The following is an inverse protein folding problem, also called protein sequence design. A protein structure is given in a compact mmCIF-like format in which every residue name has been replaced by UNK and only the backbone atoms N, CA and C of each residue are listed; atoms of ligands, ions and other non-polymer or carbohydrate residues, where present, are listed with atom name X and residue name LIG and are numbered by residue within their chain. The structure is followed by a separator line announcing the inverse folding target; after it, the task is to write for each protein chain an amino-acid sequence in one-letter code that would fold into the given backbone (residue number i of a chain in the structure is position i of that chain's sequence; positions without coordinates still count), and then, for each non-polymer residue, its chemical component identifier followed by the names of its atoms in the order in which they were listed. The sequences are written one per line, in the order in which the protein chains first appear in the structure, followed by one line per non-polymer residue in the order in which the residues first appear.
data_IF_609928307000
#
_entry.id   IF_609928307000
#
_cell.length_a   1.000
_cell.length_b   1.000
_cell.length_c   1.000
_cell.angle_alpha   90.00
_cell.angle_beta   90.00
_cell.angle_gamma   90.00
#
_symmetry.space_group_name_H-M   'P 1'
#
loop_
_entity.id
_entity.type
_entity.pdbx_description
1 polymer ?
#
# COMPACT_ATOMS: atom_id res chain seq x y z
N UNK A 1 16.53 -59.07 43.06
CA UNK A 1 17.78 -59.03 42.26
C UNK A 1 16.34 -58.06 41.40
N UNK A 2 16.00 -56.95 40.84
CA UNK A 2 14.82 -56.96 39.68
C UNK A 2 14.82 -55.21 39.05
N UNK A 3 15.45 -55.56 38.07
CA UNK A 3 16.12 -54.56 36.81
C UNK A 3 15.13 -53.76 36.59
N UNK A 4 15.45 -52.50 36.88
CA UNK A 4 14.76 -51.17 36.65
C UNK A 4 14.89 -51.19 35.50
N UNK A 5 13.81 -50.68 34.28
CA UNK A 5 14.36 -50.25 32.99
C UNK A 5 13.49 -49.06 32.65
N UNK A 6 14.78 -47.99 32.74
CA UNK A 6 14.33 -46.59 32.22
C UNK A 6 14.31 -46.62 31.17
N UNK A 7 13.15 -45.76 30.34
CA UNK A 7 12.41 -46.02 29.35
C UNK A 7 12.69 -44.20 29.13
N UNK A 8 13.66 -44.06 28.25
CA UNK A 8 14.66 -42.45 27.51
C UNK A 8 13.72 -42.14 26.35
N UNK A 9 12.29 -41.30 26.93
CA UNK A 9 11.62 -40.95 25.76
C UNK A 9 12.67 -39.71 25.26
N UNK A 10 12.62 -39.77 24.30
CA UNK A 10 13.50 -39.01 22.71
C UNK A 10 12.48 -37.99 22.32
N UNK A 11 12.24 -36.69 22.81
CA UNK A 11 12.29 -35.20 22.49
C UNK A 11 12.65 -35.10 21.15
N UNK A 12 11.97 -35.26 19.92
CA UNK A 12 12.61 -34.57 19.13
C UNK A 12 12.19 -33.12 18.65
N UNK A 13 13.53 -32.57 19.07
CA UNK A 13 12.92 -31.03 18.82
C UNK A 13 13.38 -30.66 17.45
N UNK A 14 12.19 -30.98 16.67
CA UNK A 14 12.26 -30.22 15.30
C UNK A 14 12.53 -29.19 15.20
N UNK A 15 14.04 -28.59 14.37
CA UNK A 15 14.27 -27.50 14.42
C UNK A 15 13.28 -27.45 12.99
N UNK A 16 12.09 -26.44 13.25
CA UNK A 16 11.66 -25.52 12.40
C UNK A 16 12.67 -24.60 11.88
N UNK A 17 13.43 -24.25 10.49
CA UNK A 17 14.36 -23.91 10.03
C UNK A 17 13.50 -22.62 9.24
N UNK A 18 13.40 -21.52 10.00
CA UNK A 18 12.12 -20.47 9.20
C UNK A 18 12.95 -20.49 7.78
N UNK A 19 11.90 -20.10 7.01
CA UNK A 19 11.79 -19.84 5.45
C UNK A 19 11.95 -18.83 5.35
N UNK A 20 12.58 -18.44 4.30
CA UNK A 20 12.66 -16.98 3.80
C UNK A 20 11.70 -16.50 2.69
N UNK A 21 10.90 -15.65 2.91
CA UNK A 21 9.64 -15.61 2.02
C UNK A 21 9.83 -14.48 1.65
N UNK A 22 9.55 -13.99 0.50
CA UNK A 22 9.78 -12.95 -1.06
C UNK A 22 7.85 -12.29 -1.39
N UNK A 23 7.67 -11.35 -0.93
CA UNK A 23 6.58 -10.52 -1.20
C UNK A 23 6.91 -9.21 -2.24
N UNK A 24 6.10 -9.23 -3.15
CA UNK A 24 5.65 -8.60 -3.89
C UNK A 24 5.26 -7.33 -3.45
N UNK A 25 5.79 -6.00 -3.25
CA UNK A 25 4.51 -5.09 -2.26
C UNK A 25 4.59 -3.66 -3.05
N UNK A 26 3.31 -3.03 -3.78
CA UNK A 26 3.22 -2.09 -4.17
C UNK A 26 3.66 -0.96 -3.60
N UNK A 27 4.39 0.08 -3.77
CA UNK A 27 5.28 0.96 -3.31
C UNK A 27 4.56 1.94 -2.37
N UNK A 28 3.10 2.23 -2.70
CA UNK A 28 2.94 3.21 -1.76
C UNK A 28 2.10 1.54 -0.26
N UNK A 29 2.26 0.79 -0.28
CA UNK A 29 1.78 -0.04 1.26
C UNK A 29 3.87 -0.01 1.93
N UNK A 30 4.51 0.29 0.92
CA UNK A 30 5.79 0.15 1.76
C UNK A 30 5.83 0.84 3.24
N UNK A 31 5.38 1.77 3.40
CA UNK A 31 5.68 2.46 4.40
C UNK A 31 4.77 1.71 5.52
N UNK A 32 4.24 1.14 5.73
CA UNK A 32 3.59 -0.35 6.65
C UNK A 32 4.32 -0.82 7.30
N UNK A 33 5.38 -1.66 5.56
CA UNK A 33 5.72 -2.61 5.57
C UNK A 33 6.74 -2.97 6.79
N UNK A 34 7.39 -2.27 7.44
CA UNK A 34 8.56 -2.44 8.51
C UNK A 34 7.86 -2.88 9.88
N UNK A 35 6.64 -2.47 10.07
CA UNK A 35 5.63 -2.28 11.30
C UNK A 35 4.88 -3.78 11.80
N UNK A 36 4.18 -4.10 10.00
CA UNK A 36 3.52 -5.27 9.60
C UNK A 36 4.88 -6.34 10.13
N UNK A 37 5.79 -6.79 9.52
CA UNK A 37 6.83 -7.77 9.29
C UNK A 37 7.35 -7.77 11.10
N UNK A 38 7.57 -6.52 11.42
CA UNK A 38 7.80 -6.91 13.24
C UNK A 38 6.78 -7.33 13.87
N UNK A 39 5.88 -7.37 13.82
CA UNK A 39 4.62 -7.70 14.34
C UNK A 39 4.33 -9.04 13.93
N UNK A 40 4.91 -9.70 12.74
CA UNK A 40 3.90 -11.00 12.14
C UNK A 40 5.76 -11.51 12.53
N UNK A 41 6.75 -11.45 12.89
CA UNK A 41 8.01 -11.90 13.25
C UNK A 41 8.06 -12.29 14.46
N UNK A 42 7.10 -11.34 15.48
CA UNK A 42 6.78 -11.55 16.85
C UNK A 42 6.20 -13.19 17.51
N UNK A 43 5.57 -13.69 16.21
CA UNK A 43 5.02 -14.72 15.79
C UNK A 43 5.84 -15.91 15.28
N UNK A 44 6.67 -15.60 14.66
CA UNK A 44 7.14 -16.41 13.48
C UNK A 44 9.05 -15.95 13.44
N UNK A 45 9.38 -16.40 14.64
CA UNK A 45 11.10 -15.61 15.08
C UNK A 45 11.79 -15.56 13.72
N UNK A 46 11.32 -16.79 13.30
CA UNK A 46 12.59 -17.58 12.92
C UNK A 46 12.42 -17.19 10.93
N UNK A 47 11.69 -16.67 10.68
CA UNK A 47 10.46 -16.23 9.46
C UNK A 47 11.49 -15.01 8.60
N UNK A 48 12.08 -14.96 7.43
CA UNK A 48 13.00 -14.16 6.86
C UNK A 48 11.79 -13.38 5.90
N UNK A 49 11.55 -12.16 5.80
CA UNK A 49 10.90 -11.70 5.14
C UNK A 49 11.42 -10.38 3.87
N UNK A 50 11.75 -10.88 2.74
CA UNK A 50 12.15 -9.94 1.75
C UNK A 50 10.85 -9.53 1.07
N UNK A 51 11.26 -8.10 0.87
CA UNK A 51 9.94 -7.08 0.37
C UNK A 51 10.98 -6.48 -1.19
N UNK A 52 9.88 -6.78 -2.05
CA UNK A 52 10.54 -6.32 -3.55
C UNK A 52 9.54 -5.29 -3.62
N UNK A 53 9.52 -3.72 -3.62
CA UNK A 53 8.77 -2.63 -4.25
C UNK A 53 9.12 -2.75 -5.65
N UNK A 54 7.56 -1.89 -6.36
CA UNK A 54 7.74 -1.67 -7.06
C UNK A 54 6.42 -0.97 -7.68
N UNK A 55 5.67 -0.66 -8.64
CA UNK A 55 4.43 -0.44 -9.19
C UNK A 55 3.84 -1.82 -9.45
N UNK A 56 2.22 -1.79 -9.14
CA UNK A 56 1.57 -3.04 -9.23
C UNK A 56 1.95 -3.61 -10.93
N UNK A 57 1.94 -3.34 -11.76
CA UNK A 57 2.00 -3.24 -12.77
C UNK A 57 3.43 -3.62 -13.55
N UNK A 58 4.68 -2.94 -12.58
CA UNK A 58 5.95 -3.60 -12.98
C UNK A 58 5.82 -5.11 -12.33
N UNK A 59 5.54 -4.88 -10.77
CA UNK A 59 5.44 -6.13 -10.30
C UNK A 59 4.76 -7.10 -11.02
N UNK A 60 3.52 -7.07 -11.76
CA UNK A 60 2.81 -7.86 -12.32
C UNK A 60 3.70 -8.47 -13.62
N UNK A 61 4.14 -7.63 -14.30
CA UNK A 61 5.00 -7.79 -15.01
C UNK A 61 6.17 -8.96 -14.79
N UNK A 62 6.60 -8.57 -13.84
CA UNK A 62 8.15 -9.89 -13.43
C UNK A 62 7.19 -11.02 -12.50
N UNK A 63 5.98 -11.05 -12.58
CA UNK A 63 5.55 -11.89 -11.54
C UNK A 63 5.31 -12.82 -12.97
N UNK A 64 4.38 -12.65 -13.86
CA UNK A 64 4.38 -13.22 -15.45
C UNK A 64 5.57 -14.13 -15.81
N UNK A 65 6.59 -12.97 -15.99
CA UNK A 65 7.59 -13.59 -16.12
C UNK A 65 9.34 -14.35 -15.32
N UNK A 66 8.27 -15.05 -14.55
CA UNK A 66 8.61 -15.80 -13.49
C UNK A 66 9.35 -15.61 -12.59
N UNK A 67 9.35 -14.37 -11.63
CA UNK A 67 9.98 -14.30 -11.23
C UNK A 67 9.58 -14.73 -9.87
N UNK A 68 9.97 -15.33 -8.89
CA UNK A 68 10.12 -16.34 -7.53
C UNK A 68 9.33 -15.50 -6.14
N UNK A 69 8.49 -14.97 -6.31
CA UNK A 69 7.48 -13.80 -5.31
C UNK A 69 6.80 -15.30 -4.77
N UNK A 70 6.14 -15.19 -3.42
CA UNK A 70 5.43 -15.97 -2.56
C UNK A 70 3.84 -15.30 -2.73
N UNK A 71 4.17 -13.94 -2.29
CA UNK A 71 2.69 -13.14 -2.52
C UNK A 71 3.03 -12.23 -3.11
N UNK A 72 1.86 -11.42 -3.48
CA UNK A 72 1.31 -10.26 -3.87
C UNK A 72 0.67 -9.22 -3.51
N UNK A 73 0.95 -7.97 -2.80
CA UNK A 73 0.07 -7.21 -2.98
C UNK A 73 0.04 -5.94 -3.09
N UNK A 74 -0.88 -5.74 -4.21
CA UNK A 74 -1.19 -4.78 -5.13
C UNK A 74 -1.72 -3.55 -4.69
N UNK A 75 -1.47 -2.04 -5.08
CA UNK A 75 -2.07 -0.56 -4.80
C UNK A 75 -3.47 -1.00 -5.81
N UNK A 76 -3.76 -1.75 -6.36
CA UNK A 76 -5.26 -2.29 -7.04
C UNK A 76 -6.11 -3.53 -7.28
N UNK A 77 -7.29 -3.93 -6.87
CA UNK A 77 -7.42 -4.69 -7.46
C UNK A 77 -7.14 -5.58 -8.87
N UNK A 78 -6.93 -4.45 -9.77
CA UNK A 78 -7.26 -4.96 -10.99
C UNK A 78 -5.93 -6.23 -11.77
N UNK A 79 -4.81 -5.68 -11.05
CA UNK A 79 -3.51 -6.77 -11.35
C UNK A 79 -3.74 -7.96 -10.27
N UNK A 80 -3.74 -7.97 -9.24
CA UNK A 80 -4.43 -9.62 -8.54
C UNK A 80 -5.83 -10.08 -9.27
N UNK A 81 -6.24 -9.76 -9.84
CA UNK A 81 -7.60 -10.53 -10.31
C UNK A 81 -7.14 -10.53 -11.93
N UNK A 82 -6.46 -10.29 -12.74
CA UNK A 82 -5.68 -10.56 -13.75
C UNK A 82 -4.78 -11.38 -13.68
N UNK A 83 -3.77 -11.44 -12.31
CA UNK A 83 -3.11 -12.69 -12.16
C UNK A 83 -3.50 -13.96 -11.64
N UNK A 84 -4.98 -13.80 -11.05
CA UNK A 84 -5.85 -15.52 -10.63
C UNK A 84 -6.58 -15.59 -11.95
N UNK A 85 -6.88 -14.90 -13.08
CA UNK A 85 -7.39 -15.25 -14.42
C UNK A 85 -6.48 -16.09 -15.28
N UNK A 86 -5.39 -15.05 -14.78
CA UNK A 86 -4.33 -16.41 -15.72
C UNK A 86 -3.61 -17.10 -14.87
N UNK A 87 -4.07 -17.94 -14.00
CA UNK A 87 -3.63 -18.99 -12.68
C UNK A 87 -2.59 -19.19 -12.23
N UNK A 88 -1.57 -17.61 -12.17
CA UNK A 88 -0.86 -17.78 -11.40
C UNK A 88 -0.68 -17.10 -10.39
N UNK A 89 -1.80 -16.33 -9.80
CA UNK A 89 -2.16 -16.89 -8.20
C UNK A 89 -3.27 -17.53 -8.18
N UNK A 90 -2.72 -18.38 -6.85
CA UNK A 90 -3.60 -19.58 -6.20
C UNK A 90 -4.66 -19.26 -5.41
N UNK A 91 -4.83 -18.11 -4.71
CA UNK A 91 -5.63 -17.59 -4.15
C UNK A 91 -6.89 -16.37 -4.77
N UNK A 92 -7.88 -16.56 -4.74
CA UNK A 92 -9.09 -15.46 -5.08
C UNK A 92 -8.03 -13.74 -4.42
N UNK A 93 -8.67 -12.98 -5.14
CA UNK A 93 -8.12 -11.82 -4.97
C UNK A 93 -8.70 -11.35 -3.41
N UNK A 94 -8.18 -10.72 -2.56
CA UNK A 94 -9.02 -10.57 -1.17
C UNK A 94 -8.42 -8.85 -1.38
N UNK A 95 -9.70 -7.59 -0.31
CA UNK A 95 -9.05 -6.39 -0.15
C UNK A 95 -8.65 -6.98 1.37
N UNK A 96 -6.97 -6.24 1.17
CA UNK A 96 -6.13 -6.10 2.02
C UNK A 96 -6.82 -4.47 2.92
N UNK A 97 -6.53 -3.75 1.79
CA UNK A 97 -7.05 -1.84 2.39
C UNK A 97 -7.48 -1.56 1.40
N UNK A 98 -7.84 -0.20 1.74
CA UNK A 98 -8.27 1.01 0.75
C UNK A 98 -7.42 2.01 0.88
N UNK A 99 -6.85 2.83 -0.04
CA UNK A 99 -6.03 3.92 -0.19
C UNK A 99 -6.31 4.77 0.56
N UNK A 100 -5.70 5.60 0.65
CA UNK A 100 -6.22 7.36 1.49
C UNK A 100 -5.75 8.38 0.33
N UNK A 101 -7.05 8.76 -0.24
CA UNK A 101 -6.09 10.06 -0.65
C UNK A 101 -6.15 11.22 0.06
N UNK A 102 -4.70 12.33 0.22
CA UNK A 102 -4.70 13.26 0.62
C UNK A 102 -4.45 14.57 -0.16
N UNK A 103 -4.76 16.23 0.05
CA UNK A 103 -4.16 17.03 -0.25
C UNK A 103 -2.86 17.59 0.39
N UNK A 104 -1.80 17.94 0.21
CA UNK A 104 -0.26 18.12 0.32
C UNK A 104 0.10 19.49 -0.31
N UNK A 105 0.78 20.52 0.18
CA UNK A 105 1.64 21.18 0.60
C UNK A 105 3.03 21.37 0.91
N UNK A 106 4.30 21.58 0.04
CA UNK A 106 5.56 21.86 0.88
C UNK A 106 5.76 23.06 1.98
N UNK A 107 4.50 24.40 1.06
CA UNK A 107 4.31 25.43 2.24
C UNK A 107 3.44 24.87 3.12
N UNK A 108 3.83 25.98 4.30
CA UNK A 108 2.40 26.38 5.34
C UNK A 108 1.23 26.96 4.10
N UNK A 109 -0.02 26.53 4.20
CA UNK A 109 -1.38 26.96 3.23
C UNK A 109 -2.26 26.27 4.49
N UNK A 110 -3.51 27.71 4.48
CA UNK A 110 -4.71 27.20 4.96
C UNK A 110 -5.49 26.86 4.34
N UNK A 111 -6.16 25.31 4.76
CA UNK A 111 -6.98 23.81 4.30
C UNK A 111 -8.01 24.09 4.49
N UNK A 112 -8.46 25.60 5.58
CA UNK A 112 -10.06 25.58 5.95
C UNK A 112 -11.15 25.57 4.80
N UNK A 113 -10.87 26.06 3.41
CA UNK A 113 -11.46 25.61 2.68
C UNK A 113 -11.54 24.44 1.46
N UNK A 114 -11.04 23.39 1.98
CA UNK A 114 -10.73 22.00 1.54
C UNK A 114 -10.74 22.19 0.05
N UNK A 115 -11.47 21.50 -0.78
CA UNK A 115 -11.45 21.77 -1.90
C UNK A 115 -11.36 23.11 -3.24
N UNK A 116 -12.48 23.97 -2.34
CA UNK A 116 -12.17 25.05 -2.55
C UNK A 116 -11.07 26.08 -2.60
N UNK A 117 -10.37 25.13 -2.00
CA UNK A 117 -8.66 26.47 -1.74
C UNK A 117 -8.15 25.92 -3.53
N UNK A 118 -8.58 25.41 -4.35
CA UNK A 118 -7.99 24.77 -5.41
C UNK A 118 -7.77 26.20 -6.10
N UNK A 119 -9.03 26.83 -6.53
CA UNK A 119 -9.49 27.71 -7.23
C UNK A 119 -8.91 29.21 -7.10
N UNK A 120 -8.63 28.99 -5.56
CA UNK A 120 -7.14 30.44 -5.18
C UNK A 120 -6.24 30.81 -6.30
N UNK A 121 -6.01 31.65 -6.55
CA UNK A 121 -5.15 32.56 -7.79
C UNK A 121 -3.65 32.23 -7.08
N UNK A 122 -3.53 31.93 -5.87
CA UNK A 122 -2.49 31.63 -5.32
C UNK A 122 -1.86 29.85 -5.65
N UNK A 123 -2.70 29.05 -6.15
CA UNK A 123 -2.84 27.95 -6.61
C UNK A 123 -2.22 27.75 -8.04
N UNK A 124 -1.48 27.78 -8.36
CA UNK A 124 -1.27 27.88 -9.94
C UNK A 124 -0.89 26.25 -10.67
N UNK A 125 -0.45 25.59 -9.74
CA UNK A 125 -0.01 24.02 -10.08
C UNK A 125 -0.64 23.30 -9.06
N UNK A 126 -1.20 22.22 -9.73
CA UNK A 126 -1.71 20.91 -8.80
C UNK A 126 -0.87 19.86 -9.29
N UNK A 127 -0.76 18.83 -8.29
CA UNK A 127 0.17 18.10 -9.25
C UNK A 127 -0.52 16.57 -8.82
N UNK A 128 -1.16 15.46 -9.72
CA UNK A 128 -2.01 14.57 -9.80
C UNK A 128 -1.38 13.54 -10.78
N UNK A 129 -1.49 12.38 -10.22
CA UNK A 129 -1.43 11.16 -10.69
C UNK A 129 -2.36 11.40 -11.93
N UNK A 130 -1.14 10.58 -13.30
CA UNK A 130 -2.12 10.35 -14.68
C UNK A 130 -3.39 9.36 -14.06
N UNK A 131 -4.45 9.81 -14.38
CA UNK A 131 -5.75 9.16 -14.21
C UNK A 131 -5.99 7.56 -14.94
N UNK A 132 -5.33 8.08 -16.31
CA UNK A 132 -5.05 7.02 -17.22
C UNK A 132 -4.40 5.83 -16.56
N UNK A 133 -3.89 5.63 -15.94
CA UNK A 133 -2.43 4.71 -15.70
C UNK A 133 -2.56 4.69 -13.73
N UNK A 134 -3.18 5.68 -12.84
CA UNK A 134 -2.99 5.33 -11.78
C UNK A 134 -4.52 5.62 -10.99
N UNK A 135 -4.70 4.75 -10.05
CA UNK A 135 -5.96 5.20 -9.06
C UNK A 135 -6.31 6.53 -8.22
N UNK A 136 -4.77 6.75 -7.99
CA UNK A 136 -5.45 7.84 -7.19
C UNK A 136 -5.22 9.24 -7.99
N UNK A 137 -5.10 8.74 -9.00
CA UNK A 137 -5.67 10.01 -10.16
C UNK A 137 -6.66 10.01 -10.50
N UNK A 138 -7.64 9.16 -10.80
CA UNK A 138 -8.96 8.89 -10.85
C UNK A 138 -9.21 9.34 -9.47
N UNK A 139 -9.28 9.22 -8.05
CA UNK A 139 -9.85 9.41 -7.25
C UNK A 139 -9.74 11.14 -6.97
N UNK A 140 -8.54 11.42 -7.03
CA UNK A 140 -8.10 12.85 -7.50
C UNK A 140 -9.36 13.74 -7.94
N UNK A 141 -9.22 13.38 -9.46
CA UNK A 141 -10.77 13.82 -10.79
C UNK A 141 -11.61 13.58 -10.05
N UNK A 142 -11.75 12.72 -9.00
CA UNK A 142 -13.20 12.26 -9.21
C UNK A 142 -14.14 13.21 -7.43
N UNK A 143 -12.68 13.39 -7.04
CA UNK A 143 -12.86 13.99 -5.71
C UNK A 143 -13.23 15.68 -5.77
N UNK A 144 -12.50 16.40 -7.29
CA UNK A 144 -12.53 17.59 -7.59
C UNK A 144 -14.11 17.68 -8.35
N UNK A 145 -14.31 16.78 -9.25
CA UNK A 145 -15.39 17.29 -10.13
C UNK A 145 -16.88 16.63 -8.93
N UNK A 146 -16.91 15.82 -8.07
CA UNK A 146 -17.87 16.00 -6.95
C UNK A 146 -17.97 17.11 -6.40
N UNK A 147 -16.95 17.88 -5.77
CA UNK A 147 -16.84 18.75 -5.08
C UNK A 147 -17.32 20.43 -5.94
N UNK A 148 -17.35 20.14 -7.19
CA UNK A 148 -17.66 20.71 -8.36
C UNK A 148 -16.80 22.02 -8.83
N UNK A 149 -14.90 21.17 -8.44
CA UNK A 149 -14.38 22.60 -8.39
C UNK A 149 -13.49 22.09 -9.70
N UNK A 150 -13.14 20.95 -10.40
CA UNK A 150 -12.78 20.43 -10.98
C UNK A 150 -12.87 21.67 -12.87
N UNK A 151 -13.92 21.65 -12.99
CA UNK A 151 -13.67 22.63 -14.39
C UNK A 151 -13.04 24.31 -14.16
N UNK A 152 -12.66 24.39 -13.13
CA UNK A 152 -12.15 25.88 -12.71
C UNK A 152 -10.71 25.97 -12.35
N UNK A 153 -10.22 24.52 -12.48
CA UNK A 153 -8.69 24.31 -12.00
C UNK A 153 -7.80 23.03 -13.02
N UNK A 154 -8.72 22.68 -13.84
CA UNK A 154 -8.33 22.14 -14.88
C UNK A 154 -7.08 22.85 -15.81
N UNK A 155 -6.58 23.69 -16.07
CA UNK A 155 -5.64 24.43 -16.21
C UNK A 155 -4.13 24.14 -15.22
N UNK A 156 -4.37 23.93 -14.64
CA UNK A 156 -3.49 24.09 -13.15
C UNK A 156 -2.84 22.66 -13.21
N UNK A 157 -3.11 21.41 -14.16
CA UNK A 157 -2.69 20.23 -13.89
C UNK A 157 -1.34 20.09 -14.22
N UNK A 158 -0.67 19.46 -13.06
CA UNK A 158 0.98 18.64 -13.41
C UNK A 158 0.53 17.54 -13.50
N UNK A 159 0.77 16.45 -14.33
CA UNK A 159 0.01 15.54 -14.28
C UNK A 159 1.44 14.01 -14.27
N UNK A 160 1.72 13.71 -13.35
CA UNK A 160 2.92 12.83 -12.64
C UNK A 160 2.40 10.78 -13.64
N UNK A 161 3.28 10.51 -13.70
CA UNK A 161 3.06 9.03 -14.75
C UNK A 161 2.64 7.77 -13.43
N UNK A 162 3.04 8.45 -11.79
CA UNK A 162 2.77 7.38 -11.08
C UNK A 162 2.30 8.44 -9.61
N UNK A 163 1.90 7.49 -8.72
CA UNK A 163 1.88 8.55 -7.44
C UNK A 163 2.76 8.96 -6.34
N UNK A 164 4.08 7.52 -6.54
CA UNK A 164 5.26 8.53 -6.07
C UNK A 164 6.43 9.90 -6.69
N UNK A 165 6.02 9.75 -8.06
CA UNK A 165 6.52 10.93 -8.75
C UNK A 165 5.37 12.09 -8.13
N UNK A 166 4.44 12.06 -8.41
CA UNK A 166 3.24 12.36 -7.88
C UNK A 166 3.55 13.54 -6.59
N UNK A 167 4.22 12.86 -5.41
CA UNK A 167 4.65 13.39 -4.18
C UNK A 167 5.98 14.38 -4.41
N UNK A 168 6.90 13.46 -5.24
CA UNK A 168 8.14 14.69 -5.99
C UNK A 168 7.54 15.81 -6.38
N UNK A 169 6.41 15.81 -7.02
CA UNK A 169 5.98 17.46 -7.92
C UNK A 169 5.45 18.12 -6.61
N UNK A 170 4.62 17.46 -6.24
CA UNK A 170 4.16 18.15 -4.86
C UNK A 170 5.08 18.87 -3.62
N UNK A 171 6.23 18.26 -4.20
CA UNK A 171 7.31 18.90 -2.75
C UNK A 171 7.84 19.91 -3.54
N UNK A 172 8.20 19.76 -5.03
CA UNK A 172 9.32 20.56 -5.75
C UNK A 172 8.88 21.41 -6.52
N UNK A 173 7.44 21.43 -7.59
CA UNK A 173 7.30 21.56 -8.89
C UNK A 173 5.53 22.04 -8.74
N UNK A 174 4.93 21.81 -7.73
CA UNK A 174 3.51 22.49 -7.53
C UNK A 174 3.39 22.70 -6.26
N UNK A 175 1.71 23.82 -6.13
CA UNK A 175 1.95 24.38 -4.97
C UNK A 175 0.98 23.08 -4.09
N UNK A 176 -0.05 22.73 -4.35
CA UNK A 176 -0.72 21.47 -4.38
C UNK A 176 -0.22 20.37 -4.88
N UNK A 177 -0.45 19.37 -4.59
CA UNK A 177 -0.76 17.67 -4.71
C UNK A 177 -1.55 16.48 -3.81
N UNK A 178 -1.92 16.03 -5.24
CA UNK A 178 -2.91 15.11 -4.61
C UNK A 178 -2.09 13.59 -4.24
N UNK A 179 -2.13 13.10 -3.47
CA UNK A 179 -0.76 12.05 -2.90
C UNK A 179 -1.46 11.18 -2.22
N UNK A 180 -0.90 9.85 -1.94
CA UNK A 180 -1.04 8.67 -1.44
C UNK A 180 -1.01 9.00 0.15
N UNK A 181 -2.44 8.91 0.61
CA UNK A 181 -2.01 9.61 2.31
C UNK A 181 -0.61 8.40 3.40
N UNK A 182 -0.60 7.29 2.58
CA UNK A 182 0.63 6.36 2.99
C UNK A 182 1.76 7.17 2.81
N UNK A 183 2.14 8.02 2.09
CA UNK A 183 3.06 8.79 1.66
C UNK A 183 3.38 9.35 2.74
N UNK A 184 2.42 10.25 3.38
CA UNK A 184 2.99 11.23 4.82
C UNK A 184 3.73 10.52 6.43
N UNK A 185 3.80 9.14 5.75
CA UNK A 185 4.21 8.71 6.78
C UNK A 185 5.80 7.85 6.72
N UNK A 186 6.43 8.16 5.39
CA UNK A 186 7.82 8.17 5.01
C UNK A 186 8.33 8.99 6.26
N UNK A 187 9.56 8.53 6.69
CA UNK A 187 10.52 9.44 7.50
C UNK A 187 10.64 10.97 6.65
N UNK A 188 10.97 10.96 5.48
CA UNK A 188 11.04 12.02 4.57
C UNK A 188 9.99 13.06 4.46
N UNK A 189 8.48 12.70 4.94
CA UNK A 189 7.61 13.60 5.11
C UNK A 189 7.14 13.86 6.35
N UNK A 190 8.51 13.48 7.69
CA UNK A 190 7.95 13.76 9.19
C UNK A 190 8.08 15.04 9.53
N UNK A 191 8.37 16.41 8.81
CA UNK A 191 8.66 17.63 8.67
C UNK A 191 6.94 18.41 8.35
N UNK A 192 6.42 17.51 7.61
CA UNK A 192 4.85 18.26 7.42
C UNK A 192 3.90 17.54 8.58
N UNK A 193 3.21 18.44 8.57
CA UNK A 193 1.87 18.71 9.51
C UNK A 193 0.76 18.65 9.32
N UNK A 194 -0.48 17.81 9.55
CA UNK A 194 -1.86 17.89 9.28
C UNK A 194 -2.33 19.43 9.35
N UNK A 195 -3.33 19.74 8.86
CA UNK A 195 -3.56 21.02 9.07
C UNK A 195 -2.88 22.40 8.36
N UNK A 196 -1.64 21.83 8.31
CA UNK A 196 -0.50 23.32 8.44
C UNK A 196 0.36 22.68 6.72
N UNK A 197 0.07 21.60 6.33
CA UNK A 197 0.75 20.87 5.36
C UNK A 197 -0.48 20.25 4.19
N UNK A 198 -0.99 19.47 4.94
CA UNK A 198 -2.30 18.37 4.47
C UNK A 198 -3.22 18.28 5.24
N UNK A 199 -4.17 17.82 4.44
CA UNK A 199 -5.64 17.32 5.02
C UNK A 199 -6.18 16.07 3.83
N UNK A 200 -6.88 15.09 4.98
CA UNK A 200 -7.40 14.21 4.24
C UNK A 200 -8.50 14.75 3.42
N UNK A 201 -8.55 13.57 1.77
CA UNK A 201 -9.80 14.22 1.48
C UNK A 201 -10.54 13.28 1.89
N UNK A 202 -11.83 13.94 1.70
CA UNK A 202 -13.02 13.22 1.91
C UNK A 202 -13.70 11.98 1.28
N UNK A 203 -13.02 10.76 1.53
CA UNK A 203 -13.72 9.26 0.99
C UNK A 203 -15.01 9.62 0.34
N UNK A 204 -15.94 9.92 0.83
CA UNK A 204 -17.37 10.21 0.27
C UNK A 204 -17.26 10.92 -1.27
N UNK A 205 -15.97 11.35 -1.61
CA UNK A 205 -16.13 12.26 -3.37
C UNK A 205 -15.52 11.53 -3.67
N UNK A 206 -15.00 10.07 -3.56
CA UNK A 206 -14.06 9.14 -4.37
C UNK A 206 -14.47 8.17 -4.03
N UNK A 207 -14.35 7.06 -5.54
CA UNK A 207 -14.54 5.58 -5.52
C UNK A 207 -13.35 5.49 -4.71
N UNK A 208 -13.41 4.43 -3.59
CA UNK A 208 -12.83 3.78 -3.09
C UNK A 208 -11.29 3.12 -3.67
N UNK A 209 -10.12 3.48 -3.11
CA UNK A 209 -9.07 2.95 -3.42
C UNK A 209 -8.90 1.25 -3.45
N UNK A 210 -9.59 0.51 -3.81
CA UNK A 210 -9.07 -1.12 -3.35
C UNK A 210 -7.97 -1.68 -3.64
N UNK A 211 -7.08 -1.96 -2.58
CA UNK A 211 -5.52 -3.03 -2.75
C UNK A 211 -6.10 -4.44 -2.76
N UNK A 212 -5.34 -5.04 -3.49
CA UNK A 212 -5.92 -6.66 -3.95
C UNK A 212 -4.54 -7.64 -2.66
N UNK A 213 -5.09 -8.45 -2.45
CA UNK A 213 -3.36 -9.38 -1.88
C UNK A 213 -3.34 -10.48 -2.85
N UNK A 214 -3.33 -11.63 -3.27
CA UNK A 214 -3.02 -12.67 -3.57
C UNK A 214 -1.48 -13.68 -3.52
N UNK A 215 -1.82 -14.97 -2.77
CA UNK A 215 -0.67 -15.75 -2.77
C UNK A 215 -0.27 -16.45 -4.16
N UNK A 216 0.67 -16.31 -4.47
CA UNK A 216 1.04 -17.00 -6.32
C UNK A 216 1.54 -18.41 -6.20
N UNK A 217 1.90 -18.77 -7.12
CA UNK A 217 2.27 -20.36 -7.79
C UNK A 217 3.71 -20.94 -6.69
N UNK A 218 4.52 -20.17 -6.67
CA UNK A 218 5.52 -19.78 -5.75
C UNK A 218 5.64 -20.23 -4.35
N UNK A 219 4.48 -19.56 -3.90
CA UNK A 219 4.04 -19.32 -2.34
C UNK A 219 3.37 -20.66 -1.97
N UNK A 220 2.72 -21.19 -2.93
CA UNK A 220 1.61 -22.41 -2.35
C UNK A 220 1.78 -23.42 -0.73
N UNK A 221 3.11 -23.69 -1.59
CA UNK A 221 3.36 -24.54 -0.82
C UNK A 221 4.41 -24.29 0.49
N UNK A 222 4.67 -23.10 0.81
CA UNK A 222 5.02 -22.39 1.62
C UNK A 222 4.52 -21.97 3.09
N UNK A 223 4.45 -22.80 4.03
CA UNK A 223 3.90 -22.69 5.35
C UNK A 223 3.65 -20.84 5.71
N UNK A 224 5.11 -20.46 5.61
CA UNK A 224 5.73 -19.17 6.44
C UNK A 224 4.46 -17.82 5.25
N UNK A 225 4.78 -18.33 3.84
CA UNK A 225 3.94 -17.22 2.86
C UNK A 225 1.95 -17.50 2.96
N UNK A 226 1.91 -18.31 3.56
CA UNK A 226 -0.03 -18.59 3.72
C UNK A 226 -0.15 -17.88 5.08
N UNK A 227 0.81 -18.10 6.16
CA UNK A 227 0.76 -17.55 7.49
C UNK A 227 0.70 -15.67 7.37
N UNK A 228 2.12 -15.42 6.66
CA UNK A 228 1.89 -14.36 6.24
C UNK A 228 0.70 -13.66 5.45
N UNK A 229 -0.04 -14.44 4.23
CA UNK A 229 -1.42 -14.22 3.56
C UNK A 229 -2.22 -14.09 4.66
N UNK A 230 -2.47 -14.78 5.66
CA UNK A 230 -3.54 -14.90 6.49
C UNK A 230 -3.35 -13.31 7.42
N UNK A 231 -2.23 -13.23 8.32
CA UNK A 231 -2.24 -12.36 8.66
C UNK A 231 -1.90 -11.06 8.82
N UNK A 232 -1.79 -10.16 6.96
CA UNK A 232 -2.34 -9.50 6.69
C UNK A 232 -3.57 -8.93 6.13
N UNK A 233 -4.51 -10.35 6.68
CA UNK A 233 -5.69 -9.75 5.81
C UNK A 233 -6.52 -10.18 8.01
N UNK A 234 -5.82 -10.24 8.46
CA UNK A 234 -5.87 -9.90 9.92
C UNK A 234 -6.10 -8.71 10.64
N UNK A 235 -7.13 -8.81 11.81
CA UNK A 235 -7.44 -7.60 12.67
C UNK A 235 -6.21 -6.77 13.01
N UNK A 236 -5.07 -7.59 13.03
CA UNK A 236 -3.77 -6.91 13.80
C UNK A 236 -3.20 -6.09 12.48
N UNK A 237 -2.80 -6.95 11.55
CA UNK A 237 -2.43 -5.97 10.52
C UNK A 237 -3.22 -4.93 10.17
N UNK A 238 -4.72 -5.14 9.97
CA UNK A 238 -5.63 -4.01 9.48
C UNK A 238 -5.44 -2.50 10.84
N UNK A 239 -5.01 -3.03 12.08
CA UNK A 239 -5.13 -1.85 12.80
C UNK A 239 -3.94 -1.03 12.61
N UNK A 240 -2.67 -1.68 12.25
CA UNK A 240 -1.58 -1.69 11.59
C UNK A 240 -1.58 -0.65 10.87
N UNK A 241 -2.47 -0.73 9.40
CA UNK A 241 -2.53 -0.22 7.98
C UNK A 241 -3.11 1.12 8.51
N UNK A 242 -4.35 1.00 9.35
CA UNK A 242 -4.91 2.21 9.91
C UNK A 242 -4.11 3.50 10.07
N UNK A 243 -2.94 2.76 10.76
CA UNK A 243 -1.98 4.00 11.48
C UNK A 243 -1.10 4.86 10.43
N UNK A 244 -0.91 3.80 9.46
CA UNK A 244 -0.41 4.24 8.20
C UNK A 244 -1.50 5.01 6.90
N UNK A 245 -2.74 5.40 7.60
CA UNK A 245 -3.65 6.08 6.52
C UNK A 245 -4.13 5.22 5.55
N UNK A 246 -4.05 3.74 5.67
CA UNK A 246 -5.20 3.06 4.92
C UNK A 246 -6.74 3.67 5.61
N UNK A 247 -7.70 3.20 4.72
CA UNK A 247 -9.00 2.66 5.41
C UNK A 247 -9.08 1.10 5.21
N UNK A 248 -9.43 0.43 6.28
CA UNK A 248 -9.68 -1.10 6.27
C UNK A 248 -11.24 -1.73 6.29
N UNK A 249 -11.69 -2.94 5.23
CA UNK A 249 -12.97 -3.33 5.13
C UNK A 249 -13.11 -4.28 6.50
#
# INVERSE_FOLDING_TARGET
MFTKILLASWLFVGSLHGGTITIAVAANVSYAMDELKKEFIKHHPDTKIEVVLGSSGKLTAQIKNGAPYGLFMAADMKYPQRLYADGVATTKPLLYAQGGLAMFSSKTIDFSKGLELLKSPTISKIAIANPQTAPYGVAAMEAMKNANVLSSVEKKFVFAESIAQTVSYAITAADIGFIAKSSLYSPNMSAYKENIHWVSVDSKLYTPIDQGVVMLKNGENNSEVVAFYNFILSPKAKAILEKFGYIVP
#
